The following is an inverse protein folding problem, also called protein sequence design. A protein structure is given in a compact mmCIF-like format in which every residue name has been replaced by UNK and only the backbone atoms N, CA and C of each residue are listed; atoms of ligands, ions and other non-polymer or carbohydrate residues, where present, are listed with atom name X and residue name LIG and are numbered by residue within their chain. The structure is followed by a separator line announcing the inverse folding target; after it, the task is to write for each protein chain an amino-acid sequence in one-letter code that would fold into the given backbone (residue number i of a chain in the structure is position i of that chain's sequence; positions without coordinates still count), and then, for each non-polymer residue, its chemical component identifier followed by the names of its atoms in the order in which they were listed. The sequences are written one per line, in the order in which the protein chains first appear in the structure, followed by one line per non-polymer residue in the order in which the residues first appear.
data_IF_804398388225
#
_entry.id   IF_804398388225
#
_cell.length_a   1.000
_cell.length_b   1.000
_cell.length_c   1.000
_cell.angle_alpha   90.00
_cell.angle_beta   90.00
_cell.angle_gamma   90.00
#
_symmetry.space_group_name_H-M   'P 1'
#
loop_
_entity.id
_entity.type
_entity.pdbx_description
1 polymer ?
#
# COMPACT_ATOMS: atom_id res chain seq x y z
N UNK A 1 45.18 0.46 8.60
CA UNK A 1 44.51 0.50 9.64
C UNK A 1 42.83 0.83 9.42
N UNK A 2 41.97 -0.30 9.26
CA UNK A 2 40.59 0.05 8.86
C UNK A 2 39.84 0.62 9.79
N UNK A 3 38.78 1.52 9.68
CA UNK A 3 37.95 2.52 10.16
C UNK A 3 37.05 1.84 11.39
N UNK A 4 36.86 1.79 12.68
CA UNK A 4 35.95 0.94 13.28
C UNK A 4 34.56 1.12 13.38
N UNK A 5 34.44 2.62 12.54
CA UNK A 5 33.01 2.30 12.13
C UNK A 5 32.07 1.66 10.43
N UNK A 6 33.43 1.32 9.78
CA UNK A 6 32.88 0.78 8.88
C UNK A 6 32.78 -0.78 9.09
N UNK A 7 33.61 -1.16 9.92
CA UNK A 7 33.05 -2.34 10.53
C UNK A 7 32.06 -2.42 11.25
N UNK A 8 31.77 -2.04 12.16
CA UNK A 8 30.33 -1.87 12.75
C UNK A 8 29.21 -1.97 11.47
N UNK A 9 28.85 -1.04 10.79
CA UNK A 9 28.07 -1.14 9.31
C UNK A 9 27.83 -2.37 8.86
N UNK A 10 29.14 -2.89 8.40
CA UNK A 10 29.03 -3.98 7.99
C UNK A 10 29.10 -5.67 9.00
N UNK A 11 28.82 -5.44 9.80
CA UNK A 11 28.95 -6.10 10.91
C UNK A 11 30.13 -7.39 11.06
N UNK A 12 31.43 -6.71 10.26
CA UNK A 12 32.42 -7.45 10.76
C UNK A 12 33.35 -7.46 12.18
N UNK A 13 32.81 -7.12 13.00
CA UNK A 13 33.03 -6.71 14.74
C UNK A 13 33.58 -7.81 15.14
N UNK A 14 33.55 -8.91 14.76
CA UNK A 14 33.88 -10.36 15.61
C UNK A 14 34.82 -11.63 14.55
N UNK A 15 35.41 -11.75 15.17
CA UNK A 15 36.24 -13.31 14.42
C UNK A 15 35.17 -14.57 14.50
N UNK A 16 34.07 -14.73 14.93
CA UNK A 16 33.12 -15.16 14.58
C UNK A 16 32.52 -15.46 13.66
N UNK A 17 32.27 -14.26 12.88
CA UNK A 17 32.08 -13.46 11.66
C UNK A 17 32.67 -13.24 10.88
N UNK A 18 33.44 -14.18 10.53
CA UNK A 18 34.16 -13.29 9.01
C UNK A 18 34.02 -12.68 7.98
N UNK A 19 34.80 -11.78 7.87
CA UNK A 19 34.29 -10.55 7.15
C UNK A 19 34.15 -11.77 5.60
N UNK A 20 33.06 -11.03 4.70
CA UNK A 20 33.24 -11.44 2.86
C UNK A 20 34.64 -10.56 3.01
N UNK A 21 35.10 -11.89 2.55
CA UNK A 21 37.12 -11.26 1.63
C UNK A 21 36.41 -11.25 -0.03
N UNK A 22 37.04 -10.17 -0.44
CA UNK A 22 36.97 -9.90 -2.00
C UNK A 22 37.25 -11.49 -2.75
N UNK A 23 37.66 -12.70 -2.20
CA UNK A 23 37.33 -13.62 -3.05
C UNK A 23 36.20 -15.23 -2.76
N UNK A 24 35.16 -14.24 -1.44
CA UNK A 24 33.95 -15.27 -0.89
C UNK A 24 33.41 -15.41 -1.79
N UNK A 25 33.09 -14.62 -2.83
CA UNK A 25 31.87 -14.54 -3.80
C UNK A 25 32.52 -15.46 -4.82
N UNK A 26 34.07 -15.32 -5.08
CA UNK A 26 34.38 -16.02 -6.50
C UNK A 26 34.43 -17.54 -5.79
N UNK A 27 34.56 -18.01 -4.94
CA UNK A 27 35.21 -19.30 -4.27
C UNK A 27 33.60 -20.06 -3.90
N UNK A 28 32.67 -19.23 -3.59
CA UNK A 28 31.41 -19.69 -3.25
C UNK A 28 30.41 -19.74 -5.09
N UNK A 29 30.73 -18.80 -6.30
CA UNK A 29 30.28 -18.79 -7.58
C UNK A 29 31.55 -20.38 -8.19
N UNK A 30 32.49 -20.69 -7.64
CA UNK A 30 33.19 -21.37 -8.16
C UNK A 30 33.18 -23.00 -7.76
N UNK A 31 32.63 -23.05 -6.40
CA UNK A 31 32.02 -24.03 -5.88
C UNK A 31 30.34 -24.87 -6.43
N UNK A 32 29.91 -23.75 -6.50
CA UNK A 32 28.28 -23.91 -7.19
C UNK A 32 28.56 -24.21 -8.27
N UNK A 33 29.65 -23.55 -9.02
CA UNK A 33 29.65 -24.26 -11.01
C UNK A 33 30.07 -25.62 -10.54
N UNK A 34 31.06 -25.96 -9.44
CA UNK A 34 31.70 -27.68 -9.77
C UNK A 34 30.60 -28.41 -9.38
N UNK A 35 29.68 -27.97 -8.43
CA UNK A 35 28.72 -29.13 -8.04
C UNK A 35 28.29 -29.07 -9.61
N UNK A 36 27.30 -28.13 -10.16
CA UNK A 36 26.22 -27.90 -10.92
C UNK A 36 27.21 -29.21 -11.92
N UNK A 37 28.96 -29.15 -12.52
CA UNK A 37 29.17 -29.97 -13.50
C UNK A 37 29.26 -31.24 -12.85
N UNK A 38 29.35 -31.50 -11.75
CA UNK A 38 29.82 -32.77 -11.02
C UNK A 38 28.24 -33.38 -11.38
N UNK A 39 27.34 -33.04 -10.54
CA UNK A 39 25.94 -34.04 -10.34
C UNK A 39 24.16 -33.20 -11.65
N UNK A 40 25.11 -31.90 -12.49
CA UNK A 40 24.02 -31.88 -13.00
C UNK A 40 22.91 -30.72 -12.75
N UNK A 41 23.31 -30.53 -11.51
CA UNK A 41 22.17 -29.38 -10.69
C UNK A 41 22.44 -28.10 -10.54
N UNK A 42 22.08 -27.02 -10.71
CA UNK A 42 21.98 -26.12 -10.45
C UNK A 42 21.10 -25.30 -9.16
N UNK A 43 22.03 -25.59 -8.55
CA UNK A 43 21.68 -25.00 -6.61
C UNK A 43 21.12 -23.59 -6.26
N UNK A 44 21.60 -22.68 -7.36
CA UNK A 44 21.51 -21.01 -7.55
C UNK A 44 19.57 -21.13 -8.15
N UNK A 45 19.93 -21.71 -9.12
CA UNK A 45 17.88 -21.98 -9.85
C UNK A 45 17.23 -22.29 -8.71
N UNK A 46 17.55 -23.64 -8.09
CA UNK A 46 16.97 -23.82 -7.39
C UNK A 46 16.23 -23.41 -6.18
N UNK A 47 17.55 -22.60 -5.43
CA UNK A 47 17.02 -21.95 -4.01
C UNK A 47 16.50 -20.50 -4.99
N UNK A 48 16.60 -19.80 -5.78
CA UNK A 48 15.70 -18.71 -6.31
C UNK A 48 14.40 -18.98 -6.44
N UNK A 49 14.02 -20.62 -6.83
CA UNK A 49 12.43 -20.97 -7.54
C UNK A 49 11.75 -20.95 -6.17
N UNK A 50 12.49 -21.77 -4.77
CA UNK A 50 11.78 -22.25 -3.81
C UNK A 50 11.87 -21.01 -2.78
N UNK A 51 12.62 -20.11 -2.91
CA UNK A 51 12.42 -18.06 -2.67
C UNK A 51 10.99 -17.88 -3.03
N UNK A 52 11.34 -18.14 -4.37
CA UNK A 52 10.21 -17.29 -5.04
C UNK A 52 8.88 -18.11 -4.57
N UNK A 53 8.38 -19.27 -4.50
CA UNK A 53 7.00 -19.84 -4.14
C UNK A 53 7.08 -19.38 -3.05
N UNK A 54 8.17 -19.15 -1.86
CA UNK A 54 7.76 -18.79 -0.95
C UNK A 54 7.49 -17.77 -0.52
N UNK A 55 7.18 -16.11 -1.37
CA UNK A 55 6.76 -15.06 -1.53
C UNK A 55 5.89 -15.10 -2.59
N UNK A 56 5.74 -15.75 -2.87
CA UNK A 56 4.36 -16.02 -3.83
C UNK A 56 3.36 -16.21 -2.72
N UNK A 57 3.51 -17.13 -1.94
CA UNK A 57 2.59 -17.72 -0.88
C UNK A 57 2.19 -16.42 0.26
N UNK A 58 3.48 -15.99 0.72
CA UNK A 58 3.48 -15.00 1.56
C UNK A 58 2.82 -13.63 1.03
N UNK A 59 2.73 -13.14 -0.03
CA UNK A 59 2.23 -12.26 -0.69
C UNK A 59 0.84 -12.38 -1.45
N UNK A 60 0.67 -13.83 -1.69
CA UNK A 60 -1.24 -13.91 -2.17
C UNK A 60 -1.29 -13.46 -3.55
N UNK A 61 -0.22 -13.89 -4.29
CA UNK A 61 0.25 -13.66 -5.55
C UNK A 61 -0.52 -15.05 -6.65
N UNK A 62 -1.34 -14.80 -6.49
CA UNK A 62 -2.25 -15.72 -7.21
C UNK A 62 -2.08 -15.30 -8.84
N UNK A 63 -1.19 -16.51 -9.69
CA UNK A 63 -1.14 -16.05 -10.84
C UNK A 63 -1.06 -15.08 -11.85
N UNK A 64 -2.25 -13.85 -12.28
CA UNK A 64 -2.04 -12.86 -12.11
C UNK A 64 -1.02 -12.03 -12.11
N UNK A 65 -0.30 -11.15 -12.98
CA UNK A 65 0.69 -10.31 -12.95
C UNK A 65 0.49 -9.07 -11.78
N UNK A 66 0.17 -9.43 -10.72
CA UNK A 66 0.00 -7.85 -9.94
C UNK A 66 1.18 -7.93 -9.64
N UNK A 67 2.10 -6.48 -9.76
CA UNK A 67 3.45 -5.98 -9.10
C UNK A 67 3.38 -6.04 -7.32
N UNK A 68 3.92 -6.06 -6.94
CA UNK A 68 3.70 -5.92 -5.43
C UNK A 68 3.43 -4.81 -5.32
N UNK A 69 3.95 -3.27 -5.45
CA UNK A 69 3.57 -2.09 -5.26
C UNK A 69 1.81 -1.98 -5.75
N UNK A 70 1.07 -3.15 -6.84
CA UNK A 70 -0.62 -3.23 -6.78
C UNK A 70 -0.86 -3.10 -5.72
N UNK A 71 -0.27 -4.54 -4.55
CA UNK A 71 -0.90 -4.35 -3.89
C UNK A 71 -0.93 -3.66 -2.85
N UNK A 72 -0.31 -2.57 -2.74
CA UNK A 72 -0.28 -1.64 -1.20
C UNK A 72 -0.78 -0.25 -1.74
N UNK A 73 -0.51 -0.24 -3.09
CA UNK A 73 -1.30 1.32 -3.97
C UNK A 73 -2.93 0.80 -3.90
N UNK A 74 -3.59 -0.52 -4.26
CA UNK A 74 -4.86 -0.80 -4.43
C UNK A 74 -5.75 -0.79 -3.33
N UNK A 75 -5.06 -0.95 -2.28
CA UNK A 75 -5.54 -1.02 -0.57
C UNK A 75 -6.06 0.36 -0.23
N UNK A 76 -5.37 1.44 -0.71
CA UNK A 76 -5.56 2.93 0.00
C UNK A 76 -6.11 3.21 -1.26
N UNK A 77 -6.39 2.93 -2.54
CA UNK A 77 -7.10 3.86 -3.56
C UNK A 77 -8.31 3.15 -3.73
N UNK A 78 -8.42 1.61 -3.12
CA UNK A 78 -10.03 1.21 -3.42
C UNK A 78 -10.71 2.42 -2.16
N UNK A 79 -10.08 2.32 -0.80
CA UNK A 79 -11.26 2.96 -0.31
C UNK A 79 -10.95 4.48 -0.54
N UNK A 80 -10.61 4.81 -0.90
CA UNK A 80 -10.07 6.69 -1.43
C UNK A 80 -11.65 7.06 -2.31
N UNK A 81 -11.10 6.13 -3.58
CA UNK A 81 -12.71 5.94 -4.51
C UNK A 81 -13.64 5.78 -3.90
N UNK A 82 -14.11 4.86 -2.91
CA UNK A 82 -15.26 4.71 -2.25
C UNK A 82 -15.69 6.29 -1.55
N UNK A 83 -15.02 6.75 -1.14
CA UNK A 83 -15.52 7.67 -0.16
C UNK A 83 -15.38 8.93 -1.12
N UNK A 84 -15.02 9.20 -2.37
CA UNK A 84 -15.09 10.08 -3.45
C UNK A 84 -16.05 9.66 -4.16
N UNK A 85 -16.77 8.65 -4.47
CA UNK A 85 -18.32 8.17 -4.95
C UNK A 85 -19.46 8.79 -3.86
N UNK A 86 -18.68 8.01 -2.65
CA UNK A 86 -20.53 8.46 -1.37
C UNK A 86 -20.54 10.34 -1.54
N UNK A 87 -19.14 11.13 -1.38
CA UNK A 87 -19.06 12.17 -1.19
C UNK A 87 -19.61 13.19 -2.32
N UNK A 88 -19.33 12.77 -3.56
CA UNK A 88 -19.90 13.50 -4.92
C UNK A 88 -21.52 12.98 -4.46
N UNK A 89 -22.00 11.85 -4.33
CA UNK A 89 -23.40 11.63 -4.02
C UNK A 89 -23.90 12.60 -2.99
N UNK A 90 -23.64 12.95 -2.31
CA UNK A 90 -24.05 13.72 -1.18
C UNK A 90 -24.09 15.34 -1.46
N UNK A 91 -22.72 15.42 -2.34
CA UNK A 91 -22.68 17.08 -2.50
C UNK A 91 -23.73 17.15 -4.00
N UNK A 92 -23.76 16.72 -4.87
CA UNK A 92 -25.24 16.65 -5.69
C UNK A 92 -26.41 16.21 -4.93
N UNK A 93 -26.98 15.53 -4.21
CA UNK A 93 -28.27 15.41 -3.23
C UNK A 93 -28.33 16.33 -2.93
N UNK A 94 -27.38 17.69 -1.88
CA UNK A 94 -27.25 18.61 -1.35
C UNK A 94 -27.81 20.04 -2.22
N UNK A 95 -26.56 19.92 -3.22
CA UNK A 95 -27.43 20.82 -4.91
C UNK A 95 -28.71 20.44 -5.26
N UNK A 96 -29.47 19.43 -5.39
CA UNK A 96 -30.88 19.18 -5.80
C UNK A 96 -31.63 20.10 -4.10
N UNK A 97 -31.17 19.58 -3.05
CA UNK A 97 -32.36 19.53 -1.99
C UNK A 97 -31.88 21.31 -1.68
N UNK A 98 -31.29 22.00 -1.98
CA UNK A 98 -30.93 23.82 -2.09
C UNK A 98 -31.54 24.21 -3.42
N UNK A 99 -31.67 24.16 -3.64
CA UNK A 99 -32.77 24.23 -5.23
C UNK A 99 -34.01 24.62 -4.78
N UNK A 100 -34.60 23.71 -3.86
CA UNK A 100 -35.72 23.69 -3.20
C UNK A 100 -36.26 23.85 -1.96
N UNK A 101 -35.08 23.94 -1.19
CA UNK A 101 -35.58 24.23 0.27
C UNK A 101 -34.19 24.89 1.18
N UNK A 102 -34.30 25.31 2.14
CA UNK A 102 -33.33 26.16 3.07
C UNK A 102 -32.62 24.76 3.52
N UNK A 103 -31.38 24.77 3.20
CA UNK A 103 -30.80 23.57 4.09
C UNK A 103 -29.61 24.42 5.08
N UNK A 104 -29.90 23.39 6.14
CA UNK A 104 -28.88 23.56 7.43
C UNK A 104 -27.22 24.44 7.28
N UNK A 105 -26.90 24.79 7.90
CA UNK A 105 -25.42 25.56 7.97
C UNK A 105 -24.34 24.77 7.86
N UNK A 106 -24.48 22.97 8.17
CA UNK A 106 -23.96 22.12 8.68
C UNK A 106 -23.29 21.47 7.20
N UNK A 107 -24.13 21.92 6.38
CA UNK A 107 -24.08 20.87 4.71
C UNK A 107 -23.22 22.23 3.70
N UNK A 108 -23.44 23.16 4.11
CA UNK A 108 -22.29 24.42 3.18
C UNK A 108 -20.78 24.07 2.95
N UNK A 109 -20.03 23.28 3.84
CA UNK A 109 -18.75 22.61 3.27
C UNK A 109 -19.07 22.00 1.89
N UNK A 110 -20.24 21.15 1.99
CA UNK A 110 -20.25 20.58 1.09
C UNK A 110 -20.11 21.49 -0.46
N UNK A 111 -19.99 22.46 -0.32
CA UNK A 111 -20.15 23.05 -1.81
C UNK A 111 -18.71 24.06 -1.84
N UNK A 112 -18.06 23.56 -1.05
CA UNK A 112 -16.61 24.10 -1.62
C UNK A 112 -16.11 23.18 -2.28
N UNK A 113 -15.10 23.19 -3.14
CA UNK A 113 -13.81 22.75 -3.40
C UNK A 113 -12.93 22.70 -2.94
N UNK A 114 -12.68 23.63 -1.88
CA UNK A 114 -11.27 23.22 -1.15
C UNK A 114 -11.70 22.16 0.09
N UNK A 115 -12.95 21.90 0.61
CA UNK A 115 -13.75 21.05 1.64
C UNK A 115 -13.87 19.60 0.59
N UNK A 116 -13.38 20.03 -0.64
CA UNK A 116 -13.38 18.38 -0.99
C UNK A 116 -11.78 17.76 -1.24
N UNK A 117 -11.37 18.64 -1.70
CA UNK A 117 -9.84 18.51 -1.49
C UNK A 117 -9.01 17.73 -0.05
N UNK A 118 -9.86 18.64 0.51
CA UNK A 118 -9.24 17.98 2.45
C UNK A 118 -9.88 16.77 2.95
N UNK A 119 -11.17 16.49 2.49
CA UNK A 119 -11.77 15.14 2.82
C UNK A 119 -11.30 13.93 1.64
N UNK A 120 -10.61 14.47 0.41
CA UNK A 120 -10.42 13.31 -0.28
C UNK A 120 -8.77 12.92 -0.18
N UNK A 121 -8.40 14.09 -0.86
CA UNK A 121 -6.67 14.22 -1.30
C UNK A 121 -5.98 14.33 0.34
N UNK A 122 -6.19 14.64 1.10
CA UNK A 122 -5.49 15.21 2.09
C UNK A 122 -6.00 14.02 3.73
N UNK A 123 -6.35 13.09 2.86
CA UNK A 123 -6.74 11.89 4.17
C UNK A 123 -5.49 10.94 4.03
N UNK A 124 -5.79 10.66 5.46
CA UNK A 124 -4.84 9.30 5.90
C UNK A 124 -5.73 7.87 5.67
N UNK A 125 -5.20 7.08 5.18
CA UNK A 125 -5.42 5.86 4.82
C UNK A 125 -6.06 5.08 6.29
N UNK A 126 -5.47 5.37 7.84
CA UNK A 126 -6.20 5.39 8.84
C UNK A 126 -7.61 6.15 9.21
N UNK A 127 -7.97 7.33 8.33
CA UNK A 127 -9.15 8.47 8.98
C UNK A 127 -10.24 7.84 7.87
N UNK A 128 -10.05 6.91 6.63
CA UNK A 128 -11.24 7.12 5.80
C UNK A 128 -11.90 6.37 6.11
N UNK A 129 -12.10 5.05 7.36
CA UNK A 129 -13.44 4.65 7.08
C UNK A 129 -14.54 5.42 7.73
N UNK A 130 -13.73 6.08 9.15
CA UNK A 130 -14.30 6.97 10.04
C UNK A 130 -15.12 8.22 9.24
N UNK A 131 -14.26 8.84 8.19
CA UNK A 131 -15.13 9.93 6.98
C UNK A 131 -16.21 9.28 6.08
N UNK A 132 -15.47 7.39 5.56
CA UNK A 132 -16.77 7.36 5.25
C UNK A 132 -18.04 7.09 5.99
N UNK A 133 -18.15 6.74 6.71
CA UNK A 133 -19.24 6.71 7.73
C UNK A 133 -19.78 7.76 8.10
N UNK A 134 -19.26 8.74 8.22
CA UNK A 134 -19.42 10.11 8.57
C UNK A 134 -20.20 10.84 7.27
N UNK A 135 -20.16 10.76 6.55
CA UNK A 135 -20.33 11.47 4.86
C UNK A 135 -21.83 10.10 4.68
N UNK A 136 -21.43 8.84 5.19
CA UNK A 136 -22.73 7.97 4.89
C UNK A 136 -24.19 8.26 5.84
N UNK A 137 -23.60 8.62 7.30
CA UNK A 137 -24.63 9.19 7.97
C UNK A 137 -25.42 10.72 7.36
N UNK A 138 -24.45 11.56 7.07
CA UNK A 138 -25.07 12.68 6.21
C UNK A 138 -25.60 12.66 4.94
N UNK A 139 -25.44 11.78 4.55
CA UNK A 139 -26.32 11.47 3.21
C UNK A 139 -27.78 10.63 3.87
N UNK A 140 -27.87 9.78 4.54
CA UNK A 140 -28.82 9.17 5.41
C UNK A 140 -30.13 10.08 5.77
N UNK A 141 -29.12 11.29 6.83
CA UNK A 141 -29.57 12.42 7.20
C UNK A 141 -30.47 13.09 6.06
N UNK A 142 -29.79 13.86 4.66
CA UNK A 142 -30.42 14.58 3.64
C UNK A 142 -31.78 13.41 2.87
N UNK A 143 -31.28 12.22 3.19
CA UNK A 143 -32.56 11.60 2.65
C UNK A 143 -33.57 11.54 3.12
N UNK A 144 -33.70 11.03 4.66
CA UNK A 144 -34.48 11.45 5.50
C UNK A 144 -35.24 13.01 5.37
N UNK A 145 -34.62 14.18 4.99
CA UNK A 145 -35.46 15.64 4.91
C UNK A 145 -35.67 15.35 3.43
N UNK A 146 -35.40 14.98 2.29
CA UNK A 146 -35.67 15.18 1.32
C UNK A 146 -37.12 13.65 1.08
N UNK A 147 -37.31 12.89 1.71
CA UNK A 147 -38.37 12.42 1.97
C UNK A 147 -39.70 12.90 2.55
N UNK A 148 -39.47 14.03 3.42
CA UNK A 148 -40.71 14.67 4.32
C UNK A 148 -41.21 15.47 3.56
N UNK A 149 -40.88 15.77 2.42
CA UNK A 149 -41.41 16.66 1.17
C UNK A 149 -42.50 15.89 0.37
#
# INVERSE_FOLDING_TARGET
MFDIRYQHALHTTSFKEQPVSKNSLTNFRAAVYRYNQEHGIDLIQEEIESQAKTFSKILKIEGKTIRMDSLMISSSCRKLSRLEIIYSTVSRLIKVIAKNTTLAEYFKPYQDESHYNDTIYRSRDKDLNTKIKKVLKDGVRLYSIYRKD
#
